data_IF_730133408993
#
_entry.id   IF_730133408993
#
_cell.length_a   1.000
_cell.length_b   1.000
_cell.length_c   1.000
_cell.angle_alpha   90.00
_cell.angle_beta   90.00
_cell.angle_gamma   90.00
#
_symmetry.space_group_name_H-M   'P 1'
#
loop_
_entity.id
_entity.type
_entity.pdbx_description
1 polymer ?
#
# COMPACT_ATOMS: atom_id res chain seq x y z
N UNK A 1 -16.78 -30.69 -17.99
CA UNK A 1 -16.28 -29.93 -19.12
C UNK A 1 -16.35 -28.95 -19.10
N UNK A 2 -15.31 -27.69 -18.15
CA UNK A 2 -15.42 -26.57 -17.99
C UNK A 2 -14.78 -25.76 -19.54
N UNK A 3 -15.73 -25.33 -19.63
CA UNK A 3 -15.89 -24.30 -21.38
C UNK A 3 -14.66 -23.42 -21.34
N UNK A 4 -13.84 -23.82 -22.51
CA UNK A 4 -12.69 -22.84 -22.52
C UNK A 4 -13.53 -21.84 -22.97
N UNK A 5 -12.37 -19.79 -22.34
CA UNK A 5 -13.07 -19.15 -22.80
C UNK A 5 -12.17 -18.63 -24.34
N UNK A 6 -13.08 -18.24 -25.19
CA UNK A 6 -12.78 -18.63 -26.63
C UNK A 6 -11.60 -17.15 -27.06
N UNK A 7 -10.52 -17.71 -27.10
CA UNK A 7 -9.33 -16.33 -27.47
C UNK A 7 -8.56 -16.79 -26.42
N UNK A 8 -8.68 -17.52 -25.59
CA UNK A 8 -7.33 -17.45 -25.02
C UNK A 8 -6.73 -18.68 -25.18
N UNK A 9 -5.47 -18.62 -25.50
CA UNK A 9 -4.68 -19.73 -26.31
C UNK A 9 -3.93 -20.43 -25.14
N UNK A 10 -4.34 -21.91 -25.19
CA UNK A 10 -4.14 -23.21 -24.30
C UNK A 10 -2.72 -23.10 -23.73
N UNK A 11 -1.96 -21.97 -24.47
CA UNK A 11 -0.72 -21.90 -23.86
C UNK A 11 -0.35 -20.87 -22.82
N UNK A 12 -1.07 -20.08 -22.91
CA UNK A 12 -1.56 -18.74 -22.10
C UNK A 12 -2.00 -19.33 -20.01
N UNK A 13 -2.63 -20.47 -20.75
CA UNK A 13 -3.19 -20.60 -19.93
C UNK A 13 -2.15 -21.91 -18.38
N UNK A 14 -1.84 -23.04 -19.03
CA UNK A 14 -0.21 -23.10 -19.11
C UNK A 14 0.58 -23.01 -18.65
N UNK A 15 0.94 -21.17 -18.90
CA UNK A 15 1.78 -20.81 -18.56
C UNK A 15 1.83 -20.05 -16.81
N UNK A 16 0.34 -19.58 -17.16
CA UNK A 16 -0.25 -18.92 -15.92
C UNK A 16 0.20 -20.03 -14.35
N UNK A 17 -0.78 -21.50 -15.04
CA UNK A 17 -0.71 -22.54 -13.84
C UNK A 17 1.18 -22.27 -13.02
N UNK A 18 2.08 -22.82 -14.32
CA UNK A 18 3.29 -23.09 -14.31
C UNK A 18 3.83 -21.76 -13.15
N UNK A 19 3.02 -21.04 -13.45
CA UNK A 19 3.75 -19.47 -12.85
C UNK A 19 3.07 -19.48 -11.61
N UNK A 20 1.67 -19.89 -11.32
CA UNK A 20 1.65 -20.32 -10.17
C UNK A 20 2.19 -20.99 -9.32
N UNK A 21 2.33 -22.08 -9.53
CA UNK A 21 3.27 -22.70 -9.07
C UNK A 21 4.50 -22.48 -8.37
N UNK A 22 5.38 -21.87 -9.42
CA UNK A 22 6.47 -20.95 -9.01
C UNK A 22 6.57 -20.59 -8.20
N UNK A 23 5.35 -19.32 -7.95
CA UNK A 23 4.88 -18.57 -7.03
C UNK A 23 4.85 -19.14 -5.48
N UNK A 24 3.74 -20.04 -5.37
CA UNK A 24 3.66 -21.01 -3.89
C UNK A 24 5.16 -21.69 -3.96
N UNK A 25 5.68 -21.91 -4.97
CA UNK A 25 6.90 -22.38 -4.45
C UNK A 25 8.43 -21.41 -4.19
N UNK A 26 7.37 -19.71 -3.46
CA UNK A 26 8.26 -19.00 -3.46
C UNK A 26 9.64 -18.17 -4.17
N UNK A 27 9.34 -19.26 -5.19
CA UNK A 27 10.51 -18.44 -6.80
C UNK A 27 10.15 -17.55 -7.57
N UNK A 28 9.73 -16.19 -6.60
CA UNK A 28 9.20 -15.18 -7.09
C UNK A 28 9.66 -14.75 -8.64
N UNK A 29 11.16 -14.49 -8.67
CA UNK A 29 11.41 -14.03 -9.79
C UNK A 29 11.08 -14.93 -11.22
N UNK A 30 11.04 -16.21 -10.59
CA UNK A 30 10.94 -17.00 -11.90
C UNK A 30 9.57 -16.90 -12.56
N UNK A 31 8.98 -16.69 -11.49
CA UNK A 31 7.04 -16.38 -11.83
C UNK A 31 6.73 -15.47 -12.52
N UNK A 32 7.45 -14.50 -11.65
CA UNK A 32 7.26 -12.95 -12.37
C UNK A 32 7.70 -12.57 -14.23
N UNK A 33 8.91 -13.59 -14.52
CA UNK A 33 9.78 -13.69 -15.81
C UNK A 33 8.13 -14.27 -16.31
N UNK A 34 7.29 -15.38 -15.90
CA UNK A 34 6.36 -16.37 -17.03
C UNK A 34 5.38 -15.10 -17.20
N UNK A 35 4.50 -14.35 -16.15
CA UNK A 35 3.60 -13.14 -16.14
C UNK A 35 4.03 -12.44 -16.67
N UNK A 36 5.20 -11.96 -16.98
CA UNK A 36 5.69 -10.91 -18.01
C UNK A 36 5.49 -11.44 -19.32
N UNK A 37 6.41 -12.32 -19.71
CA UNK A 37 6.28 -13.14 -20.80
C UNK A 37 4.25 -13.27 -21.25
N UNK A 38 3.82 -13.82 -20.87
CA UNK A 38 2.43 -13.85 -20.79
C UNK A 38 1.32 -12.43 -21.46
N UNK A 39 2.20 -11.28 -20.60
CA UNK A 39 1.41 -10.06 -21.20
C UNK A 39 2.50 -9.42 -21.99
N UNK A 40 3.82 -9.71 -22.54
CA UNK A 40 4.31 -9.05 -23.28
C UNK A 40 3.82 -9.85 -25.06
N UNK A 41 3.18 -11.34 -24.80
CA UNK A 41 3.08 -11.91 -25.76
C UNK A 41 1.29 -11.75 -25.92
N UNK A 42 0.57 -10.86 -25.28
CA UNK A 42 -0.89 -10.73 -25.27
C UNK A 42 -0.86 -9.92 -26.27
N UNK A 43 -1.80 -10.31 -27.91
CA UNK A 43 -2.09 -9.60 -28.59
C UNK A 43 -3.26 -8.06 -28.55
N UNK A 44 -3.48 -7.30 -29.04
CA UNK A 44 -4.59 -6.62 -28.66
C UNK A 44 -5.64 -6.99 -29.26
N UNK A 45 -6.30 -8.04 -29.08
CA UNK A 45 -7.39 -8.86 -29.33
C UNK A 45 -8.13 -7.71 -28.22
N UNK A 46 -9.46 -7.46 -28.64
CA UNK A 46 -10.74 -6.93 -28.04
C UNK A 46 -11.78 -7.64 -27.84
N UNK A 47 -11.33 -8.82 -26.50
CA UNK A 47 -12.16 -9.77 -26.20
C UNK A 47 -11.86 -9.73 -24.58
N UNK A 48 -13.44 -9.84 -24.25
CA UNK A 48 -13.60 -9.47 -22.77
C UNK A 48 -13.43 -10.83 -22.13
N UNK A 49 -12.92 -11.94 -22.72
CA UNK A 49 -12.32 -12.89 -21.59
C UNK A 49 -11.16 -12.78 -21.81
N UNK A 50 -10.31 -12.41 -22.53
CA UNK A 50 -8.55 -12.12 -23.00
C UNK A 50 -8.48 -11.26 -22.00
N UNK A 51 -9.56 -10.25 -21.88
CA UNK A 51 -9.11 -9.06 -21.13
C UNK A 51 -9.07 -9.10 -19.57
N UNK A 52 -10.38 -10.05 -19.28
CA UNK A 52 -10.32 -10.62 -17.30
C UNK A 52 -9.15 -11.72 -17.15
N UNK A 53 -8.57 -12.13 -18.23
CA UNK A 53 -7.41 -13.11 -17.70
C UNK A 53 -6.02 -11.85 -17.92
N UNK A 54 -6.19 -11.48 -18.83
CA UNK A 54 -4.90 -10.85 -18.60
C UNK A 54 -4.63 -10.09 -17.23
N UNK A 55 -6.24 -9.62 -17.14
CA UNK A 55 -5.94 -8.53 -15.29
C UNK A 55 -5.95 -9.60 -14.33
N UNK A 56 -6.29 -10.80 -14.33
CA UNK A 56 -5.68 -11.88 -13.56
C UNK A 56 -3.91 -12.02 -13.19
N UNK A 57 -4.02 -12.17 -14.67
CA UNK A 57 -2.10 -12.34 -14.75
C UNK A 57 -1.56 -11.37 -14.06
N UNK A 58 -1.92 -9.78 -14.41
CA UNK A 58 -1.25 -8.69 -14.19
C UNK A 58 -1.16 -8.00 -12.23
N UNK A 59 -2.38 -8.95 -11.72
CA UNK A 59 -2.51 -8.98 -10.23
C UNK A 59 -1.42 -9.60 -10.04
N UNK A 60 -1.43 -11.37 -10.13
CA UNK A 60 -0.63 -12.28 -10.33
C UNK A 60 0.83 -11.95 -10.16
N UNK A 61 1.33 -10.64 -11.36
CA UNK A 61 2.76 -10.39 -11.62
C UNK A 61 2.80 -9.43 -10.56
N UNK A 62 2.01 -8.35 -9.98
CA UNK A 62 2.20 -7.17 -9.35
C UNK A 62 2.57 -8.04 -7.61
N UNK A 63 1.78 -9.27 -7.40
CA UNK A 63 2.40 -10.23 -5.84
C UNK A 63 3.22 -10.43 -5.83
N UNK A 64 3.69 -11.11 -7.64
CA UNK A 64 5.31 -11.38 -7.32
C UNK A 64 6.29 -10.50 -7.30
N UNK A 65 5.62 -9.16 -7.42
CA UNK A 65 6.76 -7.66 -7.55
C UNK A 65 6.61 -7.28 -5.93
N UNK A 66 5.44 -7.45 -5.27
CA UNK A 66 5.56 -7.41 -3.75
C UNK A 66 6.40 -8.79 -3.09
N UNK A 67 6.29 -9.49 -3.36
CA UNK A 67 7.48 -10.43 -2.63
C UNK A 67 8.90 -10.42 -2.86
N UNK A 68 9.09 -9.61 -3.90
CA UNK A 68 10.18 -9.24 -4.17
C UNK A 68 10.62 -7.88 -3.73
N UNK A 69 9.55 -7.56 -3.30
CA UNK A 69 10.14 -5.93 -2.89
C UNK A 69 9.51 -4.87 -3.37
N UNK A 70 9.28 -4.99 -4.30
CA UNK A 70 8.80 -4.02 -5.70
C UNK A 70 7.96 -3.32 -5.57
N UNK A 71 7.63 -2.42 -4.58
CA UNK A 71 6.52 -1.94 -4.30
C UNK A 71 6.22 -0.66 -5.18
N UNK A 72 6.82 -0.23 -5.93
CA UNK A 72 6.19 0.96 -7.16
C UNK A 72 5.94 0.44 -8.19
N UNK A 73 6.44 -0.79 -8.81
CA UNK A 73 6.03 -1.72 -9.90
C UNK A 73 5.02 -2.53 -9.67
N UNK A 74 4.68 -2.86 -8.51
CA UNK A 74 3.33 -3.87 -8.34
C UNK A 74 2.01 -2.19 -8.42
N UNK A 75 2.29 -0.86 -7.75
CA UNK A 75 1.32 -0.61 -7.85
C UNK A 75 0.96 -0.08 -9.05
N UNK A 76 2.27 0.39 -10.18
CA UNK A 76 1.71 0.45 -11.43
C UNK A 76 0.41 -0.71 -12.23
N UNK A 77 0.86 -1.90 -11.70
CA UNK A 77 -0.01 -3.49 -12.40
C UNK A 77 -1.25 -3.06 -11.76
N UNK A 78 -1.49 -3.28 -10.44
CA UNK A 78 -2.36 -2.38 -9.38
C UNK A 78 -3.29 -1.75 -10.16
N UNK A 79 -2.77 -0.77 -10.76
CA UNK A 79 -3.42 0.39 -10.85
C UNK A 79 -4.11 0.05 -12.12
N UNK A 80 -3.36 -0.51 -13.05
CA UNK A 80 -4.21 -1.32 -14.21
C UNK A 80 -5.20 -1.66 -14.29
N UNK A 81 -4.89 -2.96 -13.54
CA UNK A 81 -5.74 -3.84 -12.98
C UNK A 81 -7.44 -3.15 -12.56
N UNK A 82 -7.14 -2.13 -11.57
CA UNK A 82 -8.36 -1.41 -11.38
C UNK A 82 -8.93 -0.38 -12.41
N UNK A 83 -7.93 0.25 -13.28
CA UNK A 83 -8.51 0.93 -14.15
C UNK A 83 -9.35 -0.08 -15.28
N UNK A 84 -9.05 -0.94 -15.64
CA UNK A 84 -9.37 -1.89 -17.20
C UNK A 84 -10.69 -2.40 -16.16
N UNK A 85 -11.24 -2.19 -14.88
CA UNK A 85 -12.46 -2.93 -14.53
C UNK A 85 -13.93 -2.05 -14.69
N UNK A 86 -13.85 -1.35 -16.47
CA UNK A 86 -14.80 -0.70 -16.86
C UNK A 86 -16.45 -1.76 -16.64
N UNK A 87 -16.01 -3.19 -16.38
CA UNK A 87 -17.70 -3.56 -16.40
C UNK A 87 -17.94 -3.36 -14.79
N UNK A 88 -17.01 -2.98 -14.23
CA UNK A 88 -17.30 -3.13 -12.44
C UNK A 88 -17.92 -0.96 -12.54
N UNK A 89 -17.42 -0.56 -12.91
CA UNK A 89 -17.90 0.89 -12.84
C UNK A 89 -19.11 1.17 -13.61
N UNK A 90 -19.41 0.88 -15.06
CA UNK A 90 -20.61 0.65 -15.50
C UNK A 90 -21.88 -0.47 -14.73
N UNK A 91 -20.94 -1.18 -14.31
CA UNK A 91 -22.32 -2.24 -14.03
C UNK A 91 -23.69 -1.62 -13.30
N UNK A 92 -24.51 -2.22 -13.72
CA UNK A 92 -26.19 -1.14 -12.69
C UNK A 92 -26.21 -2.19 -11.42
N UNK A 93 -25.48 -2.90 -11.23
CA UNK A 93 -24.77 -3.60 -9.71
C UNK A 93 -24.02 -4.52 -9.30
N UNK A 94 -23.24 -4.11 -8.51
CA UNK A 94 -22.11 -4.82 -8.01
C UNK A 94 -21.95 -5.89 -8.23
N UNK A 95 -20.61 -6.64 -8.88
CA UNK A 95 -20.13 -8.16 -8.89
C UNK A 95 -20.97 -8.73 -8.11
N UNK A 96 -21.47 -10.13 -7.95
CA UNK A 96 -21.17 -10.91 -7.11
C UNK A 96 -19.63 -11.31 -6.35
N UNK A 97 -19.78 -11.33 -5.00
CA UNK A 97 -18.48 -11.26 -4.30
C UNK A 97 -17.77 -12.46 -4.86
N UNK A 98 -18.24 -13.99 -5.29
CA UNK A 98 -17.77 -14.88 -5.44
C UNK A 98 -16.98 -14.94 -6.62
N UNK A 99 -17.41 -13.65 -7.63
CA UNK A 99 -17.26 -13.75 -8.74
C UNK A 99 -16.00 -13.87 -8.80
N UNK A 100 -14.82 -14.04 -9.87
CA UNK A 100 -13.85 -13.65 -10.70
C UNK A 100 -13.44 -12.63 -10.22
N UNK A 101 -13.73 -11.84 -11.03
CA UNK A 101 -14.09 -10.43 -11.47
C UNK A 101 -13.62 -9.51 -9.79
N UNK A 102 -14.65 -10.12 -9.14
CA UNK A 102 -14.92 -9.85 -7.65
C UNK A 102 -13.53 -10.12 -6.88
N UNK A 103 -13.33 -10.85 -7.06
CA UNK A 103 -12.19 -11.76 -6.24
C UNK A 103 -10.85 -11.26 -6.64
N UNK A 104 -10.62 -10.12 -8.10
CA UNK A 104 -9.21 -10.14 -8.30
C UNK A 104 -9.10 -8.50 -7.97
N UNK A 105 -10.88 -7.90 -8.23
CA UNK A 105 -10.71 -6.50 -7.38
C UNK A 105 -10.30 -6.22 -5.97
N UNK A 106 -10.83 -7.36 -5.19
CA UNK A 106 -10.71 -7.21 -3.77
C UNK A 106 -9.32 -7.40 -3.42
N UNK A 107 -8.47 -8.72 -3.79
CA UNK A 107 -6.68 -8.81 -3.88
C UNK A 107 -6.07 -7.59 -4.14
N UNK A 108 -6.78 -6.94 -5.48
CA UNK A 108 -5.68 -5.87 -6.02
C UNK A 108 -5.89 -4.10 -4.65
N UNK A 109 -7.04 -3.68 -4.12
CA UNK A 109 -7.25 -2.70 -3.60
C UNK A 109 -6.14 -3.43 -2.30
N UNK A 110 -6.59 -4.25 -1.55
CA UNK A 110 -5.61 -5.04 -0.50
C UNK A 110 -3.86 -4.65 -0.75
N UNK A 111 -3.53 -4.93 -2.06
CA UNK A 111 -2.24 -5.50 -2.67
C UNK A 111 -1.63 -3.91 -2.75
N UNK A 112 -2.43 -2.84 -2.97
CA UNK A 112 -2.11 -1.49 -3.51
C UNK A 112 -2.03 -0.93 -1.81
N UNK A 113 -3.12 -1.30 -0.81
CA UNK A 113 -2.93 -1.00 0.50
C UNK A 113 -1.55 -0.88 0.77
N UNK A 114 -1.57 -2.50 0.49
CA UNK A 114 -0.30 -2.68 1.73
C UNK A 114 1.59 -2.20 0.82
N UNK A 115 0.96 -1.94 -1.02
CA UNK A 115 2.12 -1.27 -1.72
C UNK A 115 2.66 0.49 -0.20
N UNK A 116 1.30 1.20 -0.70
CA UNK A 116 1.76 2.22 0.25
C UNK A 116 1.63 2.48 1.10
N UNK A 117 1.37 1.34 1.81
CA UNK A 117 2.11 1.20 3.36
C UNK A 117 3.61 1.17 3.63
N UNK A 118 4.68 0.30 3.09
CA UNK A 118 5.98 -0.18 2.42
C UNK A 118 6.20 1.25 1.67
N UNK A 119 5.73 1.99 1.04
CA UNK A 119 6.24 3.22 0.43
C UNK A 119 5.77 4.25 1.76
N UNK A 120 5.34 3.83 2.50
CA UNK A 120 5.09 5.77 3.35
C UNK A 120 4.00 6.52 2.84
N UNK A 121 3.43 5.67 1.90
CA UNK A 121 2.61 6.83 1.83
C UNK A 121 1.13 6.16 2.28
N UNK A 122 1.04 6.72 4.15
CA UNK A 122 -0.39 6.14 4.54
C UNK A 122 -1.79 6.50 4.10
N UNK A 123 -1.02 7.56 3.78
CA UNK A 123 -3.03 8.38 3.26
C UNK A 123 -3.60 7.67 1.87
N UNK A 124 -2.97 7.19 1.05
CA UNK A 124 -2.92 6.42 -0.08
C UNK A 124 -3.34 5.25 0.19
N UNK A 125 -2.61 4.50 1.44
CA UNK A 125 -2.56 3.22 1.56
C UNK A 125 -3.95 2.84 2.72
N UNK A 126 -4.71 4.56 3.02
CA UNK A 126 -6.18 4.16 3.71
C UNK A 126 -6.92 4.48 2.43
N UNK A 127 -7.13 5.08 1.28
CA UNK A 127 -7.91 5.45 0.38
C UNK A 127 -8.01 3.82 -0.03
N UNK A 128 -7.23 2.97 -0.27
CA UNK A 128 -7.55 2.13 -1.11
C UNK A 128 -8.13 0.77 0.28
N UNK A 129 -7.36 1.19 1.67
CA UNK A 129 -8.51 0.19 1.99
C UNK A 129 -10.05 0.58 2.88
N UNK A 130 -10.31 1.72 2.31
CA UNK A 130 -11.82 2.23 2.18
C UNK A 130 -12.35 1.33 1.20
N UNK A 131 -11.34 2.24 -0.25
CA UNK A 131 -12.41 1.15 -1.77
C UNK A 131 -12.16 0.14 -1.13
N UNK A 132 -11.19 -0.97 -0.67
CA UNK A 132 -11.71 -2.14 -0.35
C UNK A 132 -12.58 -2.67 0.45
N UNK A 133 -13.15 -1.85 1.81
CA UNK A 133 -14.31 -2.17 2.35
C UNK A 133 -15.23 -2.36 2.02
N UNK A 134 -15.81 -0.79 0.76
CA UNK A 134 -16.54 -0.11 0.08
C UNK A 134 -16.93 -1.36 -0.92
N UNK A 135 -15.84 -1.92 -1.50
CA UNK A 135 -15.85 -3.28 -2.60
C UNK A 135 -16.51 -4.55 -2.12
N UNK A 136 -16.51 -4.53 -0.11
CA UNK A 136 -17.48 -6.17 0.51
C UNK A 136 -17.97 -5.44 1.31
N UNK A 137 -18.51 -4.58 1.35
CA UNK A 137 -20.12 -3.93 1.99
C UNK A 137 -19.81 -4.36 3.32
N UNK A 138 -18.35 -3.56 4.05
CA UNK A 138 -18.40 -3.13 5.28
C UNK A 138 -17.63 -4.35 5.53
N UNK A 139 -17.79 -5.77 5.21
CA UNK A 139 -16.62 -7.01 5.36
C UNK A 139 -15.47 -6.76 5.73
N UNK A 140 -15.51 -6.91 7.35
CA UNK A 140 -13.53 -7.13 7.68
C UNK A 140 -13.18 -8.28 7.10
N UNK A 141 -11.96 -8.46 6.35
CA UNK A 141 -11.03 -9.29 6.57
C UNK A 141 -10.30 -9.22 7.33
N UNK A 142 -9.34 -10.76 8.36
CA UNK A 142 -8.59 -10.21 9.05
C UNK A 142 -7.15 -9.47 8.68
N UNK A 143 -7.05 -9.85 7.48
CA UNK A 143 -5.92 -9.79 6.83
C UNK A 143 -5.80 -7.99 6.45
N UNK A 144 -7.00 -7.27 6.22
CA UNK A 144 -7.31 -5.65 6.02
C UNK A 144 -6.89 -4.98 7.85
N UNK A 145 -7.52 -6.03 8.56
CA UNK A 145 -7.28 -5.81 9.84
C UNK A 145 -5.60 -5.15 10.51
N UNK A 146 -5.14 -6.23 9.99
CA UNK A 146 -3.25 -6.15 10.93
C UNK A 146 -2.86 -4.65 9.52
N UNK A 147 -3.74 -4.48 8.47
CA UNK A 147 -2.99 -3.63 7.34
C UNK A 147 -3.37 -2.30 8.13
N UNK A 148 -4.47 -2.32 7.90
CA UNK A 148 -5.01 -1.31 9.20
C UNK A 148 -4.69 -0.07 10.19
N UNK A 149 -4.26 -0.98 11.36
CA UNK A 149 -3.40 -1.34 12.52
C UNK A 149 -1.84 -0.41 12.43
N UNK A 150 -1.40 -1.54 11.54
CA UNK A 150 -0.25 -1.26 10.70
C UNK A 150 -0.20 0.80 10.42
N UNK A 151 -1.17 0.67 9.26
CA UNK A 151 -1.20 2.43 8.87
C UNK A 151 -1.28 3.79 10.06
N UNK A 152 -2.22 3.14 10.79
CA UNK A 152 -2.57 3.91 11.68
C UNK A 152 -1.40 4.20 13.39
N UNK A 153 -0.77 2.79 13.07
CA UNK A 153 0.39 2.99 14.23
C UNK A 153 1.41 3.64 13.65
N UNK A 154 1.73 3.44 11.86
CA UNK A 154 2.58 4.17 11.22
C UNK A 154 1.96 5.66 11.19
N UNK A 155 1.46 5.99 10.83
CA UNK A 155 0.75 7.43 10.89
C UNK A 155 0.48 8.23 12.28
N UNK A 156 0.58 8.00 13.76
CA UNK A 156 0.35 8.31 14.99
C UNK A 156 1.96 8.54 15.23
N UNK A 157 2.65 7.78 14.83
CA UNK A 157 4.22 7.97 15.00
C UNK A 157 4.76 9.29 13.87
N UNK A 158 4.31 9.41 12.64
CA UNK A 158 4.63 10.61 12.11
C UNK A 158 4.66 11.70 12.28
N UNK A 159 3.23 11.51 13.21
CA UNK A 159 2.38 13.04 13.85
C UNK A 159 3.38 13.27 15.24
N UNK A 160 4.04 11.81 15.91
CA UNK A 160 4.57 12.24 17.08
C UNK A 160 6.29 12.93 16.57
N UNK A 161 6.98 12.48 15.66
CA UNK A 161 7.84 12.60 15.20
C UNK A 161 8.27 14.22 14.65
N UNK A 162 6.74 14.71 14.14
CA UNK A 162 6.58 16.24 13.60
C UNK A 162 6.55 16.70 14.88
N UNK A 163 5.92 16.69 16.04
CA UNK A 163 5.93 17.88 17.13
C UNK A 163 6.98 17.78 17.69
N UNK A 164 7.95 16.36 17.59
CA UNK A 164 9.20 16.97 18.41
C UNK A 164 9.91 17.45 17.82
N UNK A 165 9.87 17.83 16.18
CA UNK A 165 10.92 18.46 15.78
C UNK A 165 10.27 20.22 15.54
N UNK A 166 9.18 20.12 16.27
CA UNK A 166 8.52 21.71 16.12
C UNK A 166 8.95 22.08 17.42
N UNK A 167 9.87 21.83 18.40
CA UNK A 167 10.29 22.89 18.98
C UNK A 167 11.11 24.21 18.72
N UNK A 168 10.47 25.37 18.36
CA UNK A 168 11.29 26.06 18.10
C UNK A 168 12.89 26.35 18.95
N UNK A 169 13.99 26.11 18.37
CA UNK A 169 15.12 26.33 19.75
C UNK A 169 14.87 28.04 19.77
N UNK A 170 13.96 28.36 20.23
CA UNK A 170 13.68 29.97 20.80
C UNK A 170 13.91 30.47 22.32
N UNK A 171 14.65 29.21 23.23
CA UNK A 171 14.87 29.27 24.54
C UNK A 171 17.02 29.78 24.42
N UNK A 172 16.93 30.76 23.70
CA UNK A 172 17.91 31.66 24.76
C UNK A 172 17.97 31.40 25.81
N UNK A 173 18.54 30.80 26.64
CA UNK A 173 18.96 30.72 28.21
C UNK A 173 20.02 32.00 28.16
N UNK A 174 19.92 33.20 28.15
CA UNK A 174 20.68 34.43 28.56
C UNK A 174 21.92 33.29 30.27
N UNK A 175 22.32 33.00 29.93
CA UNK A 175 23.39 32.44 31.14
C UNK A 175 23.78 34.00 31.37
N UNK A 176 23.33 34.76 32.65
CA UNK A 176 23.54 36.31 33.31
C UNK A 176 25.04 35.82 33.93
N UNK A 177 25.96 35.83 33.16
CA UNK A 177 27.31 36.31 34.07
C UNK A 177 27.35 37.08 35.30
N UNK A 178 27.64 36.41 36.17
CA UNK A 178 27.88 37.51 38.00
C UNK A 178 28.80 38.19 37.52
N UNK A 179 28.87 39.30 37.01
CA UNK A 179 29.85 40.27 37.25
C UNK A 179 30.41 40.40 38.63
N UNK A 180 31.58 40.47 38.91
CA UNK A 180 32.13 40.56 40.28
C UNK A 180 32.45 42.69 39.87
N UNK A 181 32.30 43.36 40.73
CA UNK A 181 32.63 44.47 41.70
C UNK A 181 31.82 45.72 42.42
N UNK A 182 31.72 45.91 43.33
CA UNK A 182 31.76 46.78 44.39
C UNK A 182 31.43 46.65 45.74
N UNK A 183 31.60 47.38 46.64
CA UNK A 183 32.07 47.46 48.22
C UNK A 183 30.51 47.23 48.86
N UNK A 184 30.52 46.18 49.77
CA UNK A 184 29.57 46.48 50.49
C UNK A 184 29.98 47.22 51.89
N UNK A 185 29.05 48.14 51.59
CA UNK A 185 28.82 49.67 52.80
C UNK A 185 28.20 48.92 53.89
N UNK A 186 28.92 48.73 54.54
CA UNK A 186 28.17 48.09 56.00
C UNK A 186 27.81 49.91 56.77
N UNK A 187 26.78 49.78 56.96
CA UNK A 187 26.58 50.37 58.22
C UNK A 187 25.84 49.95 59.36
N UNK A 188 26.79 50.34 60.34
CA UNK A 188 26.37 49.99 61.56
C UNK A 188 25.52 50.60 62.05
N UNK A 189 24.37 50.39 62.48
CA UNK A 189 23.27 51.02 63.52
C UNK A 189 23.50 50.25 64.52
N UNK A 190 24.38 51.51 65.68
CA UNK A 190 24.50 51.09 66.73
C UNK A 190 23.54 51.93 67.31
N UNK A 191 23.02 51.39 68.38
CA UNK A 191 22.35 52.05 69.72
C UNK A 191 21.64 51.19 70.16
N UNK A 192 21.32 50.69 71.37
CA UNK A 192 21.09 49.85 72.50
C UNK A 192 20.51 51.10 73.23
N UNK A 193 20.10 50.82 74.97
CA UNK A 193 19.44 50.00 75.20
C UNK A 193 17.82 49.66 75.06
#
# INVERSE_FOLDING_TARGET
>A
MQDRPAGIAKNGLKLKEKANRLYQNKSYTAAFGIYSKILANSGTEDNDDVKEFLRTVRSNRAAAHISLGHYAEAVEDLQHVLSSSSSVRNAVSKPPLSSPLATTTRKSYLRLARCFCELGKFDDATKHLDAHRDFVDGMRAPEEDELRDKVYGAQRNVSIATEDRAIPLNYVVEIIQPTPTAPIRLYEIDLYP
#
